data_IF_630552932179
#
_entry.id   IF_630552932179
#
_cell.length_a   1.000
_cell.length_b   1.000
_cell.length_c   1.000
_cell.angle_alpha   90.00
_cell.angle_beta   90.00
_cell.angle_gamma   90.00
#
_symmetry.space_group_name_H-M   'P 1'
#
loop_
_entity.id
_entity.type
_entity.pdbx_description
1 polymer ?
#
# COMPACT_ATOMS: atom_id res chain seq x y z
N UNK A 1 16.64 -32.06 -3.26
CA UNK A 1 16.96 -31.55 -2.43
C UNK A 1 17.34 -29.82 -3.40
N UNK A 2 16.25 -28.63 -3.55
CA UNK A 2 16.74 -27.62 -3.71
C UNK A 2 17.47 -26.80 -2.91
N UNK A 3 18.70 -26.58 -3.25
CA UNK A 3 19.32 -24.91 -2.84
C UNK A 3 18.19 -24.12 -2.79
N UNK A 4 18.17 -23.56 -1.70
CA UNK A 4 17.33 -22.66 -1.53
C UNK A 4 18.07 -21.27 -1.80
N UNK A 5 18.12 -20.22 -2.85
CA UNK A 5 18.87 -19.31 -3.16
C UNK A 5 18.33 -18.09 -1.89
N UNK A 6 19.88 -18.29 -1.02
CA UNK A 6 19.69 -17.44 -0.04
C UNK A 6 19.67 -15.90 -0.73
N UNK A 7 19.56 -15.44 -2.10
CA UNK A 7 19.50 -14.50 -2.45
C UNK A 7 17.74 -13.98 -2.54
N UNK A 8 17.09 -14.52 -1.78
CA UNK A 8 15.73 -13.96 -2.15
C UNK A 8 15.68 -12.43 -1.38
N UNK A 9 15.38 -11.84 -2.65
CA UNK A 9 14.97 -10.47 -2.58
C UNK A 9 14.02 -9.86 -0.96
N UNK A 10 14.93 -8.75 -0.46
CA UNK A 10 14.00 -8.88 0.98
C UNK A 10 12.87 -7.69 0.33
N UNK A 11 11.58 -8.35 0.73
CA UNK A 11 10.26 -7.58 0.91
C UNK A 11 10.34 -6.09 1.30
N UNK A 12 10.74 -4.69 0.75
CA UNK A 12 10.30 -3.61 1.18
C UNK A 12 9.19 -2.98 1.53
N UNK A 13 8.11 -3.23 2.21
CA UNK A 13 6.79 -2.51 2.18
C UNK A 13 7.38 -0.97 1.91
N UNK A 14 5.53 -0.29 0.77
CA UNK A 14 6.15 1.30 0.83
C UNK A 14 4.87 1.83 0.91
N UNK A 15 4.71 2.69 1.60
CA UNK A 15 3.89 3.85 1.29
C UNK A 15 3.83 4.84 0.24
N UNK A 16 2.93 5.41 -0.71
CA UNK A 16 3.27 7.11 -1.11
C UNK A 16 2.59 7.86 -0.47
N UNK A 17 3.92 9.07 -1.03
CA UNK A 17 3.20 10.33 -0.18
C UNK A 17 4.23 10.75 -1.03
N UNK A 18 3.04 12.48 -0.92
CA UNK A 18 3.24 13.48 -1.74
C UNK A 18 3.79 14.74 -1.05
N UNK A 19 4.67 15.36 -1.95
CA UNK A 19 5.45 16.64 -1.60
C UNK A 19 4.40 17.96 -1.31
N UNK A 20 4.19 18.26 -0.74
CA UNK A 20 3.00 19.08 -0.18
C UNK A 20 3.74 20.63 -1.05
N UNK A 21 2.29 21.16 -1.78
CA UNK A 21 2.77 22.14 -2.68
C UNK A 21 3.59 22.07 -4.09
N UNK A 22 4.23 20.80 -4.11
CA UNK A 22 4.61 20.18 -5.27
C UNK A 22 3.80 19.22 -6.21
N UNK A 23 4.43 18.69 -7.27
CA UNK A 23 3.76 17.29 -7.67
C UNK A 23 4.37 15.95 -7.55
N UNK A 24 4.93 15.85 -6.89
CA UNK A 24 6.33 14.89 -6.69
C UNK A 24 5.65 14.07 -5.95
N UNK A 25 5.85 13.02 -5.95
CA UNK A 25 5.49 11.62 -5.05
C UNK A 25 6.41 10.54 -5.17
N UNK A 26 6.81 10.20 -3.88
CA UNK A 26 8.00 9.38 -3.20
C UNK A 26 7.25 8.02 -2.38
N UNK A 27 7.61 7.05 -2.62
CA UNK A 27 7.95 5.81 -2.22
C UNK A 27 8.71 5.83 -0.88
N UNK A 28 7.70 5.80 0.07
CA UNK A 28 8.88 5.87 1.70
C UNK A 28 8.28 4.55 2.33
N UNK A 29 9.79 3.52 2.57
CA UNK A 29 10.14 2.52 3.09
C UNK A 29 10.04 2.52 4.60
N UNK A 30 9.29 2.52 5.28
CA UNK A 30 9.48 2.41 6.60
C UNK A 30 10.57 2.24 7.46
N UNK A 31 10.64 0.47 7.01
CA UNK A 31 11.68 -0.24 8.16
C UNK A 31 12.13 -1.19 6.70
N UNK A 32 13.44 -0.36 6.78
CA UNK A 32 14.18 -1.23 5.95
C UNK A 32 14.67 -2.24 6.03
N UNK A 33 15.15 -3.62 5.02
CA UNK A 33 15.08 -5.03 5.78
C UNK A 33 16.94 -4.91 5.60
N UNK A 34 17.76 -4.08 5.79
CA UNK A 34 19.24 -3.84 6.27
C UNK A 34 19.26 -3.37 6.50
N UNK A 35 18.67 -1.94 7.52
CA UNK A 35 19.34 -0.77 8.28
C UNK A 35 18.22 -0.54 9.18
N UNK A 36 16.70 -1.17 9.05
CA UNK A 36 15.88 -0.65 9.78
C UNK A 36 15.50 1.14 9.49
N UNK A 37 16.04 1.60 9.15
CA UNK A 37 16.10 2.89 8.98
C UNK A 37 14.36 3.13 7.63
N UNK A 38 14.32 4.20 7.68
CA UNK A 38 13.46 5.05 6.78
C UNK A 38 13.92 5.37 5.72
N UNK A 39 13.39 5.09 4.12
CA UNK A 39 14.43 5.48 3.13
C UNK A 39 13.14 5.97 2.03
N UNK A 40 13.40 6.97 1.01
CA UNK A 40 12.47 7.18 0.14
C UNK A 40 13.37 6.82 -1.09
N UNK A 41 12.38 6.41 -2.28
CA UNK A 41 12.45 6.47 -3.85
C UNK A 41 11.65 7.23 -4.34
N UNK A 42 12.13 7.94 -5.27
CA UNK A 42 11.22 8.56 -6.21
C UNK A 42 9.83 7.59 -7.42
N UNK A 43 8.75 8.05 -6.88
CA UNK A 43 7.62 7.62 -7.36
C UNK A 43 7.08 7.99 -8.99
N UNK A 44 7.71 9.35 -8.95
CA UNK A 44 7.24 10.07 -10.13
C UNK A 44 6.64 11.59 -9.40
N UNK A 45 5.88 11.49 -10.87
CA UNK A 45 4.79 13.36 -10.67
C UNK A 45 3.45 12.96 -11.08
N UNK A 46 2.23 13.15 -10.19
CA UNK A 46 0.95 13.50 -10.19
C UNK A 46 0.43 14.01 -11.62
N UNK A 47 0.92 14.23 -12.84
CA UNK A 47 0.52 14.39 -13.84
C UNK A 47 0.50 13.50 -14.82
N UNK A 48 2.11 12.98 -14.84
CA UNK A 48 2.22 11.84 -15.99
C UNK A 48 2.93 10.95 -15.60
N UNK A 49 3.04 10.01 -14.34
CA UNK A 49 3.65 8.72 -13.97
C UNK A 49 2.76 7.93 -13.01
N UNK A 50 2.63 6.62 -13.56
CA UNK A 50 1.93 5.99 -13.12
C UNK A 50 2.89 5.56 -11.68
N UNK A 51 2.74 6.01 -10.22
CA UNK A 51 3.32 5.55 -8.92
C UNK A 51 3.68 3.74 -8.98
N UNK A 52 2.96 3.16 -9.68
CA UNK A 52 3.06 1.45 -9.46
C UNK A 52 3.80 1.17 -10.46
N UNK A 53 4.71 1.87 -11.80
CA UNK A 53 5.97 1.58 -11.95
C UNK A 53 7.06 1.66 -11.34
N UNK A 54 7.43 2.18 -10.59
CA UNK A 54 8.55 2.35 -9.38
C UNK A 54 8.70 1.07 -8.63
N UNK A 55 7.54 0.51 -8.52
CA UNK A 55 7.80 -0.89 -7.67
C UNK A 55 8.34 -1.93 -8.30
N UNK A 56 8.69 -2.62 -7.44
CA UNK A 56 9.80 -3.75 -7.95
C UNK A 56 11.24 -3.45 -7.50
N UNK A 57 11.61 -4.24 -7.97
CA UNK A 57 13.59 -4.32 -7.41
C UNK A 57 14.19 -2.79 -7.74
N UNK A 58 14.78 -2.35 -6.67
CA UNK A 58 15.04 -1.19 -6.10
C UNK A 58 16.51 -1.51 -4.79
N UNK A 59 17.45 -0.57 -5.76
CA UNK A 59 18.65 -0.97 -4.72
C UNK A 59 18.27 -0.01 -3.39
N UNK A 60 18.51 -0.56 -2.36
CA UNK A 60 18.78 -0.14 -1.14
C UNK A 60 19.50 0.88 -0.83
N UNK A 61 18.90 2.43 -0.21
CA UNK A 61 19.60 3.64 0.08
C UNK A 61 20.44 3.36 1.16
N UNK A 62 20.38 2.72 2.08
CA UNK A 62 21.74 2.30 2.65
C UNK A 62 22.67 1.71 1.92
N UNK A 63 22.83 0.57 1.24
CA UNK A 63 23.53 -0.06 0.45
C UNK A 63 23.54 -0.42 -0.89
N UNK A 64 23.77 0.58 -1.49
CA UNK A 64 23.59 0.44 -3.05
C UNK A 64 24.27 -0.98 -4.03
N UNK A 65 25.07 -1.94 -3.06
CA UNK A 65 25.19 -3.19 -3.55
C UNK A 65 24.25 -3.75 -3.51
N UNK A 66 23.42 -3.90 -2.84
CA UNK A 66 22.10 -4.62 -2.13
C UNK A 66 20.50 -4.68 -2.69
N UNK A 67 19.68 -4.85 -3.22
CA UNK A 67 18.64 -4.48 -3.67
C UNK A 67 17.33 -5.34 -3.09
N UNK A 68 16.70 -4.64 -3.00
CA UNK A 68 15.23 -4.97 -2.39
C UNK A 68 14.16 -4.62 -3.27
N UNK A 69 12.96 -5.43 -3.10
CA UNK A 69 11.73 -5.72 -3.96
C UNK A 69 10.32 -4.47 -3.01
N UNK A 70 10.28 -3.72 -3.67
CA UNK A 70 9.03 -2.48 -3.36
C UNK A 70 8.03 -2.87 -3.55
N UNK A 71 7.37 -3.19 -2.78
CA UNK A 71 5.86 -3.89 -3.03
C UNK A 71 4.71 -2.83 -1.98
N UNK A 72 3.66 -2.64 -2.50
CA UNK A 72 2.55 -2.20 -1.37
C UNK A 72 1.84 -3.06 -0.56
N UNK A 73 1.96 -2.55 0.73
CA UNK A 73 1.55 -3.14 1.73
C UNK A 73 0.28 -3.87 1.47
N UNK A 74 0.00 -5.27 2.31
CA UNK A 74 -1.11 -6.29 1.85
C UNK A 74 -2.70 -5.09 2.32
N UNK A 75 -3.48 -5.19 1.85
CA UNK A 75 -4.64 -4.57 1.77
C UNK A 75 -5.16 -5.12 2.82
N UNK A 76 -5.56 -4.26 3.91
CA UNK A 76 -6.50 -4.36 5.19
C UNK A 76 -7.56 -5.92 4.60
N UNK A 77 -7.72 -7.51 4.83
CA UNK A 77 -8.77 -7.87 4.57
C UNK A 77 -10.00 -6.89 5.25
N UNK A 78 -11.46 -6.87 4.37
CA UNK A 78 -12.43 -5.83 5.15
C UNK A 78 -12.89 -7.83 5.52
N UNK A 79 -12.95 -7.13 6.79
CA UNK A 79 -14.13 -8.13 7.66
C UNK A 79 -15.43 -8.18 6.69
N UNK A 80 -15.42 -9.63 6.32
CA UNK A 80 -17.05 -10.12 5.96
C UNK A 80 -18.18 -9.81 6.85
N UNK A 81 -19.02 -9.31 6.21
CA UNK A 81 -20.09 -8.95 6.64
C UNK A 81 -19.99 -7.69 7.05
N UNK A 82 -19.35 -6.73 6.96
CA UNK A 82 -19.51 -5.17 7.20
C UNK A 82 -20.07 -4.26 5.79
N UNK A 83 -20.70 -4.85 4.75
CA UNK A 83 -21.31 -4.61 3.62
C UNK A 83 -22.40 -5.32 3.67
N UNK A 84 -23.52 -6.34 4.41
CA UNK A 84 -24.01 -6.92 4.51
C UNK A 84 -25.24 -6.24 6.34
N UNK A 85 -24.10 -5.84 7.04
CA UNK A 85 -24.59 -5.20 8.46
C UNK A 85 -24.74 -3.59 7.94
N UNK A 86 -24.26 -2.69 6.76
CA UNK A 86 -24.97 -1.86 6.11
C UNK A 86 -26.21 -1.77 5.46
N UNK A 87 -25.92 -2.84 4.63
CA UNK A 87 -27.16 -3.27 4.12
C UNK A 87 -28.55 -3.13 4.97
N UNK A 88 -28.36 -4.10 6.04
CA UNK A 88 -29.53 -4.78 6.91
C UNK A 88 -30.10 -3.01 7.52
N UNK A 89 -28.68 -2.49 7.90
CA UNK A 89 -29.24 -0.81 8.42
C UNK A 89 -29.99 0.05 7.59
N UNK A 90 -29.68 0.13 6.30
CA UNK A 90 -30.27 0.43 4.95
C UNK A 90 -31.97 0.16 4.80
N UNK A 91 -31.91 -1.11 5.30
CA UNK A 91 -33.26 -1.95 4.94
C UNK A 91 -34.35 -1.52 6.19
N UNK A 92 -33.67 -1.58 7.27
CA UNK A 92 -34.31 -1.53 8.36
C UNK A 92 -35.06 -0.29 8.88
N UNK A 93 -33.95 0.73 8.20
CA UNK A 93 -34.46 2.32 8.07
C UNK A 93 -35.45 2.76 6.89
N UNK A 94 -36.07 1.61 6.07
CA UNK A 94 -36.67 1.79 5.06
C UNK A 94 -38.17 1.64 5.54
N UNK A 95 -38.14 0.39 6.17
CA UNK A 95 -39.02 -0.60 6.63
C UNK A 95 -39.66 0.66 7.93
N UNK A 96 -39.11 1.31 8.84
CA UNK A 96 -39.74 1.91 10.10
C UNK A 96 -39.95 3.52 9.10
N UNK A 97 -39.72 3.77 8.19
CA UNK A 97 -40.11 5.42 6.93
C UNK A 97 -41.90 4.51 6.27
N UNK A 98 -41.98 3.36 6.08
CA UNK A 98 -43.21 2.77 5.30
C UNK A 98 -44.27 2.65 6.70
N UNK A 99 -43.92 2.25 7.91
CA UNK A 99 -44.69 1.97 8.71
C UNK A 99 -45.07 3.41 9.35
N UNK A 100 -44.71 4.19 9.49
CA UNK A 100 -45.35 5.79 10.05
C UNK A 100 -45.85 6.45 8.75
N UNK A 101 -46.20 5.80 7.79
CA UNK A 101 -47.34 6.12 6.45
C UNK A 101 -48.46 5.58 6.39
N UNK A 102 -49.14 4.87 7.31
CA UNK A 102 -50.85 4.52 7.34
C UNK A 102 -51.01 4.64 8.51
#
# INVERSE_FOLDING_TARGET
>A
MGKRDQNAAHTAFVTLRDLPGTRVMFWVVEDCPYCGGRHFHPAGNLRNADPGERLGEQPAACDPARTYELLLPPRPKKKAGKQERRKERREGKRRDIDDENW
#
